data_IF_175491057997
#
_entry.id   IF_175491057997
#
_cell.length_a   1.000
_cell.length_b   1.000
_cell.length_c   1.000
_cell.angle_alpha   90.00
_cell.angle_beta   90.00
_cell.angle_gamma   90.00
#
_symmetry.space_group_name_H-M   'P 1'
#
loop_
_entity.id
_entity.type
_entity.pdbx_description
1 polymer ?
#
# COMPACT_ATOMS: atom_id res chain seq x y z
N UNK A 1 16.33 15.89 0.70
CA UNK A 1 16.51 16.44 0.74
C UNK A 1 16.62 16.63 0.27
N UNK A 2 16.59 16.56 0.04
CA UNK A 2 16.64 16.69 0.34
C UNK A 2 17.10 16.13 -0.17
N UNK A 3 16.72 16.84 0.15
CA UNK A 3 17.19 15.71 0.45
C UNK A 3 18.28 15.37 0.91
N UNK A 4 18.19 16.05 0.27
CA UNK A 4 19.07 16.36 1.04
C UNK A 4 20.02 14.94 1.33
N UNK A 5 19.50 13.94 1.20
CA UNK A 5 20.42 12.54 1.64
C UNK A 5 20.71 12.21 0.53
N UNK A 6 21.93 11.51 0.27
CA UNK A 6 22.13 10.79 -0.97
C UNK A 6 21.52 8.88 -0.93
N UNK A 7 21.89 8.77 -1.98
CA UNK A 7 21.40 7.60 -1.91
C UNK A 7 21.74 6.48 -0.76
N UNK A 8 23.01 6.31 -1.05
CA UNK A 8 23.69 5.90 0.04
C UNK A 8 23.76 5.96 1.74
N UNK A 9 23.25 7.34 2.20
CA UNK A 9 23.04 8.02 3.06
C UNK A 9 21.42 7.52 3.45
N UNK A 10 20.65 7.27 2.69
CA UNK A 10 19.12 6.52 2.82
C UNK A 10 19.03 5.30 2.79
N UNK A 11 19.89 4.62 2.02
CA UNK A 11 20.17 2.90 2.43
C UNK A 11 20.62 2.88 3.93
N UNK A 12 22.06 3.50 4.28
CA UNK A 12 22.65 3.15 5.64
C UNK A 12 20.83 3.74 6.12
N UNK A 13 20.45 4.41 6.46
CA UNK A 13 19.45 4.96 7.57
C UNK A 13 18.09 3.86 7.48
N UNK A 14 17.68 3.22 6.27
CA UNK A 14 16.72 2.33 6.67
C UNK A 14 17.23 0.77 6.61
N UNK A 15 18.23 0.40 6.67
CA UNK A 15 18.86 -0.64 6.56
C UNK A 15 18.80 -0.73 8.47
N UNK A 16 19.50 0.21 9.19
CA UNK A 16 19.91 0.48 10.57
C UNK A 16 18.10 0.91 11.07
N UNK A 17 17.13 1.49 10.32
CA UNK A 17 15.95 1.12 11.03
C UNK A 17 15.08 -0.39 10.89
N UNK A 18 15.02 -0.51 9.65
CA UNK A 18 14.57 -1.94 9.49
C UNK A 18 14.62 -3.31 9.48
N UNK A 19 16.17 -2.78 9.83
CA UNK A 19 16.66 -3.66 10.21
C UNK A 19 17.23 -4.56 9.75
N UNK A 20 17.79 -4.78 10.61
CA UNK A 20 18.59 -5.78 10.43
C UNK A 20 17.83 -6.59 9.76
N UNK A 21 16.58 -7.04 9.98
CA UNK A 21 16.60 -8.12 9.53
C UNK A 21 16.45 -8.32 8.33
N UNK A 22 16.45 -7.35 7.72
CA UNK A 22 15.87 -6.95 6.65
C UNK A 22 16.93 -7.43 5.88
N UNK A 23 17.80 -6.50 6.10
CA UNK A 23 18.05 -6.71 5.78
C UNK A 23 19.16 -7.78 5.17
N UNK A 24 19.11 -8.28 5.53
CA UNK A 24 19.69 -9.16 4.88
C UNK A 24 19.43 -9.86 3.92
N UNK A 25 18.46 -9.61 3.75
CA UNK A 25 18.01 -10.21 2.64
C UNK A 25 17.82 -9.52 1.79
N UNK A 26 17.81 -9.44 1.91
CA UNK A 26 17.90 -8.84 0.93
C UNK A 26 17.62 -7.88 0.08
N UNK A 27 17.46 -7.68 0.37
CA UNK A 27 17.06 -8.28 -0.53
C UNK A 27 16.50 -6.89 -1.22
N UNK A 28 16.00 -6.80 -1.11
CA UNK A 28 15.42 -6.61 -1.81
C UNK A 28 15.27 -5.01 -1.85
N UNK A 29 15.64 -3.92 -0.89
CA UNK A 29 15.28 -3.06 -0.75
C UNK A 29 16.50 -2.32 -1.59
N UNK A 30 16.69 -1.35 -2.72
CA UNK A 30 17.40 -0.89 -4.02
C UNK A 30 17.15 0.42 -3.49
N UNK A 31 18.24 1.32 -3.63
CA UNK A 31 18.20 2.64 -3.55
C UNK A 31 17.74 3.17 -3.97
N UNK A 32 16.53 2.92 -5.39
CA UNK A 32 15.53 3.37 -5.55
C UNK A 32 14.33 3.43 -5.58
N UNK A 33 13.98 2.39 -4.68
CA UNK A 33 12.88 2.29 -3.88
C UNK A 33 13.41 3.04 -2.10
N UNK A 34 14.76 2.99 -1.61
CA UNK A 34 14.79 4.05 -0.36
C UNK A 34 14.62 5.22 -1.28
N UNK A 35 15.08 6.14 -1.66
CA UNK A 35 15.01 6.76 -2.34
C UNK A 35 13.36 7.35 -2.45
N UNK A 36 12.87 6.67 -3.86
CA UNK A 36 11.72 7.29 -3.69
C UNK A 36 10.93 7.24 -1.98
N UNK A 37 10.94 6.80 -1.14
CA UNK A 37 10.18 6.07 0.04
C UNK A 37 10.24 7.31 0.82
N UNK A 38 11.88 8.30 0.70
CA UNK A 38 12.09 9.05 1.78
C UNK A 38 11.95 10.36 0.97
N UNK A 39 11.73 10.58 -0.55
CA UNK A 39 11.08 11.63 -0.99
C UNK A 39 9.88 12.29 -1.50
N UNK A 40 8.84 10.83 -1.24
CA UNK A 40 7.91 11.30 -1.58
C UNK A 40 7.32 11.83 -0.88
N UNK A 41 6.28 13.09 -1.28
CA UNK A 41 5.16 13.31 -0.57
C UNK A 41 3.92 13.34 -1.30
N UNK A 42 3.07 12.58 -0.41
CA UNK A 42 1.75 12.15 -0.84
C UNK A 42 0.59 12.93 -0.12
N UNK A 43 -0.49 13.22 -0.69
CA UNK A 43 -1.34 13.83 -0.19
C UNK A 43 -3.39 12.77 -0.50
N UNK A 44 -3.48 11.78 0.16
CA UNK A 44 -4.35 11.02 -0.38
C UNK A 44 -5.58 11.62 0.68
N UNK A 45 -6.91 11.91 -0.30
CA UNK A 45 -7.99 12.04 0.49
C UNK A 45 -8.31 11.00 0.67
N UNK A 46 -8.89 10.78 1.61
CA UNK A 46 -10.27 9.09 1.60
C UNK A 46 -10.88 9.37 2.95
N UNK A 47 -11.53 8.53 3.36
CA UNK A 47 -12.48 8.55 4.41
C UNK A 47 -11.86 6.87 5.19
N UNK A 48 -10.72 6.50 5.16
CA UNK A 48 -10.26 5.13 6.01
C UNK A 48 -9.85 5.46 6.92
N UNK A 49 -10.55 4.65 8.24
CA UNK A 49 -9.88 5.52 9.82
C UNK A 49 -8.97 4.75 9.62
N UNK A 50 -7.98 5.28 11.11
CA UNK A 50 -6.72 5.12 10.86
C UNK A 50 -6.94 3.32 11.55
N UNK A 51 -5.81 2.90 11.49
CA UNK A 51 -5.06 1.14 11.75
C UNK A 51 -5.74 1.12 12.75
N UNK A 52 -5.68 2.34 14.21
CA UNK A 52 -5.75 1.49 15.45
C UNK A 52 -7.36 1.76 15.51
N UNK A 53 -8.85 1.99 14.69
CA UNK A 53 -10.24 1.77 14.54
C UNK A 53 -10.49 0.61 13.82
N UNK A 54 -9.49 -0.27 13.36
CA UNK A 54 -9.96 -0.94 12.36
C UNK A 54 -10.16 -2.36 13.37
N UNK A 55 -11.53 -2.97 13.19
CA UNK A 55 -12.17 -3.84 13.87
C UNK A 55 -11.88 -5.02 14.08
N UNK A 56 -11.35 -5.80 14.79
CA UNK A 56 -10.95 -7.15 14.70
C UNK A 56 -9.50 -6.80 14.63
N UNK A 57 -8.93 -6.36 14.73
CA UNK A 57 -7.43 -5.85 13.99
C UNK A 57 -6.58 -7.04 14.29
N UNK A 58 -7.14 -7.85 15.59
CA UNK A 58 -5.83 -8.54 16.02
C UNK A 58 -6.54 -10.04 15.97
N UNK A 59 -7.44 -10.24 15.35
CA UNK A 59 -8.28 -11.58 15.16
C UNK A 59 -8.62 -11.94 13.91
N UNK A 60 -7.75 -12.59 13.27
CA UNK A 60 -7.77 -12.73 11.95
C UNK A 60 -9.02 -13.25 11.60
N UNK A 61 -9.37 -14.40 11.65
CA UNK A 61 -10.73 -15.57 11.46
C UNK A 61 -12.18 -14.21 11.38
N UNK A 62 -12.38 -13.86 12.65
CA UNK A 62 -13.66 -12.87 12.83
C UNK A 62 -13.19 -11.67 11.87
N UNK A 63 -11.96 -10.79 11.19
CA UNK A 63 -11.96 -10.18 10.02
C UNK A 63 -12.25 -10.57 8.90
N UNK A 64 -11.72 -11.69 8.67
CA UNK A 64 -12.16 -12.11 7.39
C UNK A 64 -13.65 -12.58 7.27
N UNK A 65 -14.47 -13.19 8.28
CA UNK A 65 -15.73 -13.25 8.64
C UNK A 65 -16.49 -12.13 8.05
N UNK A 66 -16.07 -10.78 8.92
CA UNK A 66 -16.86 -9.86 8.91
C UNK A 66 -16.43 -8.82 7.86
N UNK A 67 -15.72 -9.35 7.02
CA UNK A 67 -14.83 -7.99 5.83
C UNK A 67 -14.73 -8.78 4.68
N UNK A 68 -14.41 -10.01 4.57
CA UNK A 68 -14.29 -10.49 3.42
C UNK A 68 -15.75 -10.76 2.58
N UNK A 69 -16.60 -10.30 2.80
CA UNK A 69 -18.07 -10.74 1.82
C UNK A 69 -18.02 -9.74 1.25
N UNK A 70 -17.24 -8.15 1.91
CA UNK A 70 -17.65 -6.95 1.68
C UNK A 70 -16.66 -7.02 0.43
N UNK A 71 -15.48 -7.47 0.39
CA UNK A 71 -13.85 -7.70 -0.50
C UNK A 71 -14.17 -8.33 -1.44
N UNK A 72 -15.68 -9.38 -1.61
CA UNK A 72 -15.68 -9.96 -2.29
C UNK A 72 -16.83 -9.32 -3.56
N UNK A 73 -17.48 -8.55 -2.60
CA UNK A 73 -18.77 -7.70 -3.85
C UNK A 73 -17.75 -6.33 -3.94
N UNK A 74 -16.64 -6.05 -3.80
CA UNK A 74 -16.15 -5.12 -4.24
C UNK A 74 -15.65 -5.71 -5.52
N UNK A 75 -14.91 -6.51 -5.76
CA UNK A 75 -14.66 -7.44 -7.00
C UNK A 75 -15.49 -7.68 -7.83
N UNK A 76 -16.53 -7.74 -7.68
CA UNK A 76 -17.73 -7.86 -8.73
C UNK A 76 -18.09 -6.39 -9.18
N UNK A 77 -18.16 -5.07 -8.28
CA UNK A 77 -17.92 -4.07 -8.84
C UNK A 77 -16.88 -3.39 -9.70
N UNK A 78 -15.84 -3.81 -9.01
CA UNK A 78 -14.43 -3.65 -9.73
C UNK A 78 -14.47 -3.86 -11.30
N UNK A 79 -14.67 -5.09 -11.25
CA UNK A 79 -14.79 -6.16 -12.91
C UNK A 79 -16.01 -5.28 -13.87
N UNK A 80 -16.96 -4.90 -12.71
CA UNK A 80 -17.97 -4.47 -14.21
C UNK A 80 -17.29 -2.61 -14.43
N UNK A 81 -16.36 -2.26 -13.85
CA UNK A 81 -15.63 -0.92 -13.92
C UNK A 81 -16.30 0.08 -13.15
N UNK A 82 -17.06 -0.39 -11.93
CA UNK A 82 -17.73 0.53 -10.98
C UNK A 82 -16.68 0.99 -9.67
N UNK A 83 -15.66 1.68 -10.22
CA UNK A 83 -14.53 1.84 -9.58
C UNK A 83 -14.75 2.14 -8.07
N UNK A 84 -15.25 3.20 -7.92
CA UNK A 84 -15.77 4.21 -7.08
C UNK A 84 -16.71 3.75 -5.45
N UNK A 85 -17.71 2.24 -6.39
CA UNK A 85 -18.05 1.59 -5.64
C UNK A 85 -17.16 0.43 -4.67
N UNK A 86 -16.46 0.00 -5.85
CA UNK A 86 -15.61 -1.10 -5.25
C UNK A 86 -14.90 -0.72 -4.55
N UNK A 87 -14.18 0.54 -4.21
CA UNK A 87 -13.07 1.26 -2.96
C UNK A 87 -14.03 1.36 -2.02
N UNK A 88 -15.10 1.92 -2.10
CA UNK A 88 -16.27 1.87 -0.37
C UNK A 88 -16.46 0.36 -0.48
N UNK A 89 -16.10 -0.22 -1.29
CA UNK A 89 -16.56 -1.91 -0.47
C UNK A 89 -15.14 -2.29 0.14
N UNK A 90 -14.15 -2.37 -0.56
CA UNK A 90 -12.79 -2.37 -0.18
C UNK A 90 -12.82 -1.63 1.27
N UNK A 91 -13.18 -0.32 1.55
CA UNK A 91 -12.95 0.09 2.98
C UNK A 91 -13.73 -0.45 3.61
N UNK A 92 -14.81 -0.77 3.53
CA UNK A 92 -15.41 -1.49 4.50
C UNK A 92 -14.86 -2.96 4.15
N UNK A 93 -14.40 -3.58 3.70
CA UNK A 93 -13.96 -4.95 4.44
C UNK A 93 -12.42 -4.37 4.99
N UNK A 94 -11.63 -3.45 4.53
CA UNK A 94 -11.00 -2.99 5.76
C UNK A 94 -11.13 -2.68 7.27
N UNK A 95 -12.59 -2.15 7.15
CA UNK A 95 -12.91 -1.60 8.32
C UNK A 95 -13.29 -2.68 9.37
N UNK A 96 -13.96 -3.73 8.79
CA UNK A 96 -13.93 -4.87 9.84
C UNK A 96 -12.88 -6.18 9.99
N UNK A 97 -11.73 -5.66 9.69
CA UNK A 97 -10.90 -6.39 9.81
C UNK A 97 -10.24 -7.19 8.79
N UNK A 98 -10.45 -7.25 7.26
CA UNK A 98 -10.29 -8.20 6.18
C UNK A 98 -8.99 -7.61 6.19
N UNK A 99 -7.98 -8.46 6.21
CA UNK A 99 -6.49 -8.10 6.08
C UNK A 99 -5.83 -9.19 5.43
N UNK A 100 -5.53 -9.47 3.93
CA UNK A 100 -5.10 -10.36 3.03
C UNK A 100 -4.50 -9.29 2.24
N UNK A 101 -3.40 -10.04 1.09
CA UNK A 101 -2.81 -8.99 -0.38
C UNK A 101 -4.05 -9.26 -1.05
N UNK A 102 -5.08 -9.42 -1.05
CA UNK A 102 -5.70 -9.91 -2.38
C UNK A 102 -6.79 -8.17 -1.91
N UNK A 103 -6.80 -7.95 -0.85
CA UNK A 103 -7.28 -6.73 -0.10
C UNK A 103 -6.61 -5.15 -1.16
N UNK A 104 -4.66 -5.55 -0.70
CA UNK A 104 -4.65 -4.36 -1.25
C UNK A 104 -4.07 -4.68 -2.40
N UNK A 105 -3.97 -5.45 -3.19
CA UNK A 105 -4.44 -5.64 -4.43
C UNK A 105 -4.84 -4.91 -5.07
N UNK A 106 -6.21 -5.45 -4.43
CA UNK A 106 -7.48 -4.90 -5.06
C UNK A 106 -7.93 -3.07 -5.29
N UNK A 107 -7.00 -2.94 -4.07
CA UNK A 107 -7.39 -1.45 -3.67
C UNK A 107 -6.34 -1.07 -4.97
N UNK A 108 -4.79 -1.25 -5.10
CA UNK A 108 -4.15 -0.90 -5.52
C UNK A 108 -4.62 -0.74 -7.30
N UNK A 109 -5.32 -1.72 -7.42
CA UNK A 109 -5.96 -1.92 -8.96
C UNK A 109 -6.85 -1.05 -8.96
N UNK A 110 -7.78 -0.63 -8.45
CA UNK A 110 -8.83 0.32 -8.39
C UNK A 110 -8.47 1.79 -8.40
N UNK A 111 -7.35 2.33 -7.37
CA UNK A 111 -6.62 3.92 -7.45
C UNK A 111 -6.16 3.62 -8.75
N UNK A 112 -5.43 2.88 -9.16
CA UNK A 112 -4.58 2.94 -10.54
C UNK A 112 -5.62 3.07 -11.45
N UNK A 113 -6.40 2.60 -11.77
CA UNK A 113 -7.56 2.62 -12.43
C UNK A 113 -8.25 4.04 -13.11
N UNK A 114 -8.28 4.45 -11.64
CA UNK A 114 -8.76 6.35 -11.74
C UNK A 114 -7.57 7.55 -11.57
N UNK A 115 -5.85 6.65 -11.60
CA UNK A 115 -5.41 7.41 -11.70
C UNK A 115 -5.01 8.10 -10.40
N UNK A 116 -5.25 7.73 -9.03
CA UNK A 116 -5.64 8.17 -7.64
C UNK A 116 -4.27 7.71 -7.16
N UNK A 117 -3.03 8.37 -7.35
CA UNK A 117 -1.96 7.41 -7.17
C UNK A 117 -1.02 8.16 -5.83
N UNK A 118 -1.89 9.01 -5.30
CA UNK A 118 -1.93 8.93 -3.74
C UNK A 118 -2.68 7.92 -2.59
N UNK A 119 -3.58 8.08 -3.15
CA UNK A 119 -4.01 6.82 -2.71
C UNK A 119 -3.62 5.44 -2.40
N UNK A 120 -3.25 5.16 -3.72
CA UNK A 120 -2.86 3.96 -4.27
C UNK A 120 -1.10 3.55 -3.40
N UNK A 121 -0.56 4.74 -3.46
CA UNK A 121 0.22 4.69 -2.99
C UNK A 121 0.65 4.38 -1.65
N UNK A 122 -0.51 4.95 -0.60
CA UNK A 122 -0.74 4.76 0.53
C UNK A 122 -1.36 3.44 1.25
N UNK A 123 -2.08 3.17 -0.03
CA UNK A 123 -2.62 1.86 0.62
C UNK A 123 -1.89 0.49 0.51
N UNK A 124 -0.58 1.07 -0.59
CA UNK A 124 0.67 -0.21 -0.71
C UNK A 124 1.31 0.07 0.39
N UNK A 125 1.65 0.98 1.09
CA UNK A 125 2.53 1.06 1.84
C UNK A 125 1.88 0.35 3.34
N UNK A 126 0.48 0.64 3.64
CA UNK A 126 -0.12 0.06 4.68
C UNK A 126 -0.37 -1.85 4.29
N UNK A 127 -0.38 -1.98 3.41
CA UNK A 127 -0.34 -3.70 3.03
C UNK A 127 1.06 -4.11 3.06
N UNK A 128 2.15 -3.64 2.61
CA UNK A 128 3.06 -3.79 3.30
C UNK A 128 3.65 -3.90 4.56
N UNK A 129 3.31 -2.64 5.55
CA UNK A 129 3.72 -3.32 6.62
C UNK A 129 2.76 -4.10 7.45
N UNK A 130 1.06 -4.12 7.00
CA UNK A 130 0.94 -4.66 7.81
C UNK A 130 0.71 -6.57 7.46
N UNK A 131 0.81 -6.74 5.93
CA UNK A 131 1.24 -8.18 6.04
C UNK A 131 2.56 -8.84 6.17
N UNK A 132 3.55 -7.67 6.07
CA UNK A 132 4.85 -8.37 6.62
C UNK A 132 5.93 -8.85 5.88
N UNK A 133 7.04 -8.69 5.63
CA UNK A 133 7.98 -9.18 4.48
C UNK A 133 8.20 -10.44 4.96
N UNK A 134 7.54 -11.34 5.30
CA UNK A 134 8.19 -12.61 5.10
C UNK A 134 6.56 -13.21 4.53
N UNK A 135 5.91 -12.45 3.55
CA UNK A 135 4.83 -12.63 2.62
C UNK A 135 5.16 -12.95 1.51
N UNK A 136 4.67 -13.53 0.45
CA UNK A 136 5.60 -13.78 -0.83
C UNK A 136 4.81 -13.09 -1.69
N UNK A 137 4.19 -11.87 -0.92
CA UNK A 137 3.32 -11.13 -1.97
C UNK A 137 3.76 -9.83 -1.71
N UNK A 138 4.86 -9.18 -0.80
CA UNK A 138 5.39 -7.98 -0.56
C UNK A 138 6.31 -7.66 -1.65
N UNK A 139 6.62 -8.24 -2.31
CA UNK A 139 7.54 -8.06 -3.59
C UNK A 139 6.44 -7.47 -4.40
N UNK A 140 6.01 -7.88 -4.82
CA UNK A 140 4.70 -7.02 -6.11
C UNK A 140 3.81 -5.77 -5.33
N UNK A 141 3.74 -6.34 -4.57
CA UNK A 141 3.20 -4.71 -3.19
C UNK A 141 4.40 -3.51 -3.44
N UNK A 142 5.50 -3.64 -3.38
CA UNK A 142 6.92 -2.84 -3.47
C UNK A 142 7.21 -2.31 -5.19
N UNK A 143 7.03 -3.27 -5.51
CA UNK A 143 7.13 -2.75 -7.26
C UNK A 143 6.09 -2.26 -7.91
N UNK A 144 4.15 -2.67 -7.60
CA UNK A 144 2.98 -1.66 -7.47
C UNK A 144 3.35 -0.43 -7.24
N UNK A 145 4.33 -0.03 -5.81
CA UNK A 145 4.42 0.84 -5.01
C UNK A 145 4.93 1.62 -5.54
N UNK A 146 6.18 1.14 -6.13
CA UNK A 146 7.27 2.22 -6.76
C UNK A 146 6.83 2.92 -8.50
N UNK A 147 6.28 1.74 -8.93
CA UNK A 147 5.27 2.17 -10.48
C UNK A 147 4.60 3.57 -10.06
N UNK A 148 3.89 3.32 -8.81
CA UNK A 148 2.49 4.30 -8.89
C UNK A 148 3.26 5.94 -8.25
N UNK A 149 4.43 5.80 -7.70
CA UNK A 149 5.08 6.94 -7.02
C UNK A 149 5.61 7.85 -8.34
N UNK A 150 6.00 6.56 -9.66
CA UNK A 150 6.50 7.27 -10.93
C UNK A 150 5.34 7.44 -11.65
N UNK A 151 4.37 6.87 -11.43
CA UNK A 151 3.33 7.94 -12.30
C UNK A 151 2.78 9.16 -11.37
N UNK A 152 2.68 9.42 -10.20
CA UNK A 152 2.77 10.48 -9.36
C UNK A 152 3.29 11.53 -9.63
N UNK A 153 4.81 10.90 -10.05
CA UNK A 153 5.99 12.14 -10.25
C UNK A 153 5.48 12.79 -11.47
N UNK A 154 5.19 11.75 -12.42
CA UNK A 154 5.44 11.91 -13.46
C UNK A 154 3.79 13.08 -14.03
N UNK A 155 2.77 12.69 -13.28
CA UNK A 155 1.51 13.46 -12.74
C UNK A 155 1.66 14.68 -12.58
N UNK A 156 2.52 15.48 -11.89
CA UNK A 156 3.12 16.26 -11.23
C UNK A 156 3.72 17.03 -12.02
N UNK A 157 4.50 16.40 -13.05
CA UNK A 157 5.42 17.31 -13.56
C UNK A 157 4.32 17.49 -15.33
N UNK A 158 3.19 17.50 -15.39
CA UNK A 158 2.50 18.18 -16.33
C UNK A 158 1.90 19.49 -15.41
N UNK A 159 1.54 19.17 -14.48
CA UNK A 159 0.37 20.46 -13.92
C UNK A 159 1.82 21.53 -13.84
#
# INVERSE_FOLDING_TARGET
MNNAFSASDIEHILLTIYNKDYQIQNVIINSDDIIDRANIDIHPINNRVPISQIMNLNNWDKGFDKGYPFWEKGEEYRKKGDILEAINLYDKARFYGYCAPALFDSYAMAFHKINDYDNEIEILNEGIERIGKRNSHINRMITRRNNAIKMLLTQREKE
#
